data_IF_409174498469
#
_entry.id   IF_409174498469
#
_cell.length_a   1.000
_cell.length_b   1.000
_cell.length_c   1.000
_cell.angle_alpha   90.00
_cell.angle_beta   90.00
_cell.angle_gamma   90.00
#
_symmetry.space_group_name_H-M   'P 1'
#
loop_
_entity.id
_entity.type
_entity.pdbx_description
1 polymer ?
#
# COMPACT_ATOMS: atom_id res chain seq x y z
N UNK A 1 31.40 27.90 -11.40
CA UNK A 1 29.73 27.73 -11.60
C UNK A 1 29.57 26.12 -11.64
N UNK A 2 29.40 25.50 -10.84
CA UNK A 2 28.85 24.56 -10.49
C UNK A 2 27.19 24.26 -10.98
N UNK A 3 27.33 23.65 -12.01
CA UNK A 3 25.67 23.74 -12.84
C UNK A 3 25.46 21.95 -12.32
N UNK A 4 24.91 21.66 -11.23
CA UNK A 4 24.97 20.75 -10.84
C UNK A 4 23.70 20.03 -11.25
N UNK A 5 23.52 19.32 -12.35
CA UNK A 5 22.10 18.83 -13.29
C UNK A 5 21.36 17.91 -12.23
N UNK A 6 20.72 18.36 -11.78
CA UNK A 6 19.44 17.92 -10.86
C UNK A 6 18.87 17.09 -11.95
N UNK A 7 19.63 15.67 -11.94
CA UNK A 7 19.28 14.03 -12.51
C UNK A 7 18.08 13.88 -11.74
N UNK A 8 16.79 14.24 -12.20
CA UNK A 8 15.55 13.46 -11.41
C UNK A 8 15.44 12.14 -11.43
N UNK A 9 16.21 11.04 -10.35
CA UNK A 9 15.77 9.89 -10.66
C UNK A 9 14.54 9.55 -11.43
N UNK A 10 14.35 8.47 -12.36
CA UNK A 10 13.68 8.04 -13.52
C UNK A 10 12.92 7.08 -11.92
N UNK A 11 13.36 6.82 -11.07
CA UNK A 11 12.39 5.41 -10.04
C UNK A 11 11.74 6.65 -9.69
N UNK A 12 12.09 8.02 -8.97
CA UNK A 12 11.07 8.95 -7.92
C UNK A 12 10.19 9.46 -8.84
N UNK A 13 10.07 9.36 -10.15
CA UNK A 13 9.14 9.96 -10.68
C UNK A 13 8.18 8.94 -11.07
N UNK A 14 8.32 7.50 -11.47
CA UNK A 14 7.69 6.48 -11.39
C UNK A 14 6.59 6.24 -10.29
N UNK A 15 7.70 6.45 -8.93
CA UNK A 15 7.22 6.14 -7.71
C UNK A 15 5.98 7.10 -7.29
N UNK A 16 6.39 8.28 -7.59
CA UNK A 16 5.51 9.62 -7.49
C UNK A 16 4.04 9.13 -8.07
N UNK A 17 4.29 9.09 -9.66
CA UNK A 17 2.74 8.85 -10.46
C UNK A 17 2.13 7.75 -9.63
N UNK A 18 3.04 6.30 -9.70
CA UNK A 18 2.14 5.49 -8.97
C UNK A 18 1.72 5.71 -7.27
N UNK A 19 2.38 6.43 -6.58
CA UNK A 19 1.53 6.90 -5.88
C UNK A 19 0.15 7.68 -5.51
N UNK A 20 0.54 8.83 -6.35
CA UNK A 20 -0.83 9.86 -6.92
C UNK A 20 -2.01 8.78 -7.64
N UNK A 21 -1.76 8.17 -8.25
CA UNK A 21 -2.41 6.92 -9.06
C UNK A 21 -3.24 6.32 -8.17
N UNK A 22 -2.00 5.91 -7.01
CA UNK A 22 -2.96 4.61 -5.79
C UNK A 22 -3.96 5.86 -4.87
N UNK A 23 -4.02 6.69 -4.42
CA UNK A 23 -4.54 7.78 -3.73
C UNK A 23 -5.99 8.33 -4.64
N UNK A 24 -5.59 8.23 -5.88
CA UNK A 24 -6.79 8.94 -6.52
C UNK A 24 -7.81 7.89 -7.16
N UNK A 25 -7.69 6.32 -7.10
CA UNK A 25 -7.79 5.35 -7.13
C UNK A 25 -8.63 5.06 -5.60
N UNK A 26 -7.92 4.57 -4.91
CA UNK A 26 -8.45 4.87 -3.71
C UNK A 26 -9.57 5.40 -3.31
N UNK A 27 -9.16 6.82 -3.18
CA UNK A 27 -10.46 7.79 -2.94
C UNK A 27 -12.08 7.80 -4.07
N UNK A 28 -11.57 7.47 -5.22
CA UNK A 28 -13.32 7.38 -6.33
C UNK A 28 -13.85 6.28 -5.57
N UNK A 29 -12.74 5.12 -5.48
CA UNK A 29 -13.54 3.90 -4.94
C UNK A 29 -14.08 3.78 -3.81
N UNK A 30 -13.69 4.83 -2.18
CA UNK A 30 -14.05 4.64 -1.38
C UNK A 30 -15.34 5.95 -1.47
N UNK A 31 -15.55 7.15 -2.17
CA UNK A 31 -16.87 7.62 -2.86
C UNK A 31 -17.91 7.30 -2.97
N UNK A 32 -17.44 6.40 -4.67
CA UNK A 32 -18.57 5.54 -4.90
C UNK A 32 -19.30 4.44 -3.78
N UNK A 33 -18.45 4.05 -3.03
CA UNK A 33 -18.85 2.85 -1.86
C UNK A 33 -19.86 4.49 -0.92
N UNK A 34 -19.11 5.03 -0.14
CA UNK A 34 -19.67 5.77 0.40
C UNK A 34 -21.18 6.34 0.56
N UNK A 35 -21.15 6.65 -0.80
CA UNK A 35 -22.16 7.79 -1.71
C UNK A 35 -23.79 6.27 -1.87
N UNK A 36 -23.09 5.29 -2.28
CA UNK A 36 -24.41 4.12 -1.68
C UNK A 36 -24.54 3.65 -0.41
N UNK A 37 -23.75 3.72 0.68
CA UNK A 37 -23.90 3.44 1.92
C UNK A 37 -24.79 4.66 2.65
N UNK A 38 -24.54 6.28 2.51
CA UNK A 38 -25.34 7.36 3.02
C UNK A 38 -27.15 7.21 2.91
N UNK A 39 -27.56 6.10 2.17
CA UNK A 39 -28.97 5.60 1.73
C UNK A 39 -29.36 4.78 2.67
N UNK A 40 -28.91 4.14 3.50
CA UNK A 40 -29.07 2.94 4.51
C UNK A 40 -28.49 3.13 5.96
N UNK A 41 -29.49 2.57 7.21
CA UNK A 41 -29.57 2.94 8.18
C UNK A 41 -28.59 3.31 8.96
N UNK A 42 -28.33 3.99 10.46
CA UNK A 42 -27.16 4.24 11.10
C UNK A 42 -26.84 3.43 12.27
N UNK A 43 -26.77 2.43 12.42
CA UNK A 43 -26.36 1.72 13.20
C UNK A 43 -25.30 0.67 13.54
N UNK A 44 -24.90 0.31 12.05
CA UNK A 44 -23.35 -0.47 11.59
C UNK A 44 -22.27 0.42 11.18
N UNK A 45 -22.66 1.55 11.14
CA UNK A 45 -21.67 2.67 10.63
C UNK A 45 -20.08 2.17 10.39
N UNK A 46 -19.64 1.89 11.86
CA UNK A 46 -18.17 1.58 11.96
C UNK A 46 -17.35 0.74 11.27
N UNK A 47 -18.03 -0.67 11.39
CA UNK A 47 -17.84 -2.07 10.94
C UNK A 47 -17.82 -1.86 9.27
N UNK A 48 -18.67 -1.15 9.07
CA UNK A 48 -18.89 -0.62 7.62
C UNK A 48 -17.99 0.23 6.88
N UNK A 49 -17.12 1.31 7.49
CA UNK A 49 -16.63 2.23 6.91
C UNK A 49 -14.98 1.98 6.58
N UNK A 50 -15.01 0.93 8.15
CA UNK A 50 -13.67 0.10 8.09
C UNK A 50 -13.32 -0.84 7.02
N UNK A 51 -14.55 -1.33 6.78
CA UNK A 51 -14.54 -2.71 5.64
C UNK A 51 -15.09 -1.86 4.06
N UNK A 52 -14.89 -0.84 3.88
CA UNK A 52 -14.91 0.20 2.60
C UNK A 52 -13.80 0.71 2.41
N UNK A 53 -12.63 1.08 3.31
CA UNK A 53 -11.30 1.18 3.59
C UNK A 53 -10.47 -0.21 2.97
N UNK A 54 -10.98 -1.42 3.14
CA UNK A 54 -9.94 -1.91 2.99
C UNK A 54 -10.36 -2.73 1.46
N UNK A 55 -11.67 -2.42 1.19
CA UNK A 55 -11.78 -2.78 -0.91
C UNK A 55 -11.54 -1.75 -1.59
N UNK A 56 -11.96 -0.67 -1.34
CA UNK A 56 -11.60 0.93 -1.62
C UNK A 56 -9.33 0.60 -1.64
N UNK A 57 -8.93 0.31 -0.15
CA UNK A 57 -7.49 -0.15 -0.87
C UNK A 57 -7.26 -1.41 -1.59
N UNK A 58 -7.65 -2.66 -1.37
CA UNK A 58 -7.63 -3.77 -2.65
C UNK A 58 -7.90 -3.47 -4.04
N UNK A 59 -8.66 -1.94 -4.64
CA UNK A 59 -8.73 -2.06 -5.66
C UNK A 59 -7.20 -1.36 -6.36
N UNK A 60 -7.29 -0.03 -5.11
CA UNK A 60 -6.29 0.44 -5.30
C UNK A 60 -4.72 -0.20 -5.41
N UNK A 61 -4.91 -1.22 -4.65
CA UNK A 61 -3.45 -1.99 -5.23
C UNK A 61 -3.68 -2.51 -5.96
N UNK A 62 -4.46 -3.43 -6.53
CA UNK A 62 -4.96 -3.72 -7.89
C UNK A 62 -3.71 -3.03 -8.96
N UNK A 63 -5.17 -1.69 -9.09
CA UNK A 63 -4.14 -0.86 -9.91
C UNK A 63 -2.77 -0.51 -10.14
N UNK A 64 -1.81 0.23 -8.58
CA UNK A 64 -0.93 -0.46 -8.48
C UNK A 64 0.07 -1.03 -9.30
N UNK A 65 -0.17 -2.45 -8.62
CA UNK A 65 0.14 -3.46 -9.09
C UNK A 65 -0.11 -3.47 -11.09
N UNK A 66 -0.84 -3.08 -12.01
CA UNK A 66 -0.86 -3.16 -12.85
C UNK A 66 0.21 -2.13 -13.30
N UNK A 67 0.02 -1.07 -13.38
CA UNK A 67 0.55 0.20 -13.56
C UNK A 67 2.01 0.17 -13.65
N UNK A 68 2.73 -0.53 -12.25
CA UNK A 68 3.67 -1.04 -12.26
C UNK A 68 4.47 -2.26 -12.98
N UNK A 69 3.56 -3.06 -13.92
CA UNK A 69 3.61 -4.07 -14.85
C UNK A 69 3.61 -3.39 -16.02
N UNK A 70 3.16 -2.13 -16.55
CA UNK A 70 3.09 -1.41 -17.58
C UNK A 70 4.47 -0.83 -17.85
N UNK A 71 4.82 -0.03 -16.31
CA UNK A 71 5.56 0.48 -16.34
C UNK A 71 7.35 -0.35 -16.67
N UNK A 72 7.25 -1.86 -16.26
CA UNK A 72 8.74 -2.25 -16.46
C UNK A 72 8.39 -2.89 -17.73
N UNK A 73 7.14 -3.19 -18.54
CA UNK A 73 6.79 -3.69 -19.69
C UNK A 73 7.50 -2.86 -20.69
N UNK A 74 7.25 -1.30 -20.38
CA UNK A 74 8.03 -0.63 -21.24
C UNK A 74 9.19 -0.42 -21.42
N UNK A 75 10.09 -0.39 -20.39
CA UNK A 75 11.28 -0.12 -19.57
C UNK A 75 12.02 -2.16 -20.21
N UNK A 76 11.50 -2.60 -20.39
CA UNK A 76 12.04 -4.16 -20.13
C UNK A 76 11.54 -4.91 -22.04
N UNK A 77 10.83 -4.39 -22.37
CA UNK A 77 10.18 -4.21 -23.46
C UNK A 77 9.75 -5.77 -23.77
N UNK A 78 9.29 -6.28 -22.69
CA UNK A 78 9.10 -8.12 -22.64
C UNK A 78 7.52 -8.38 -21.96
N UNK A 79 6.70 -9.05 -22.41
CA UNK A 79 5.11 -8.89 -21.62
C UNK A 79 5.80 -9.63 -20.30
N UNK A 80 5.25 -9.48 -18.90
CA UNK A 80 4.90 -10.45 -18.12
C UNK A 80 4.19 -11.48 -17.99
N UNK A 81 4.69 -12.72 -17.35
CA UNK A 81 3.88 -13.63 -17.53
C UNK A 81 2.23 -13.51 -16.82
N UNK A 82 1.26 -14.20 -17.00
CA UNK A 82 0.18 -14.32 -16.28
C UNK A 82 -0.07 -14.52 -15.12
N UNK A 83 0.70 -15.45 -14.40
CA UNK A 83 1.08 -16.04 -12.93
C UNK A 83 2.04 -14.84 -11.75
N UNK A 84 2.99 -14.15 -12.80
CA UNK A 84 3.56 -13.27 -12.00
C UNK A 84 2.33 -11.77 -11.70
N UNK A 85 2.20 -11.47 -13.21
CA UNK A 85 0.95 -10.57 -12.78
C UNK A 85 -0.25 -11.01 -11.94
N UNK A 86 -0.73 -11.90 -11.94
CA UNK A 86 -2.05 -12.16 -10.64
C UNK A 86 -0.99 -12.39 -9.13
N UNK A 87 0.40 -13.01 -9.03
CA UNK A 87 0.51 -12.96 -8.07
C UNK A 87 1.10 -11.48 -7.44
N UNK A 88 1.55 -10.67 -8.55
CA UNK A 88 1.96 -9.12 -8.08
C UNK A 88 0.45 -8.44 -8.00
N UNK A 89 -0.79 -8.70 -8.52
CA UNK A 89 -1.91 -8.23 -8.04
C UNK A 89 -2.54 -8.53 -7.04
N UNK A 90 -2.40 -9.72 -6.43
CA UNK A 90 -2.33 -10.26 -4.85
C UNK A 90 -1.71 -9.49 -4.01
N UNK A 91 -0.37 -9.35 -4.39
CA UNK A 91 0.77 -9.33 -3.11
C UNK A 91 -0.11 -7.57 -2.59
N UNK A 92 -0.23 -6.51 -3.94
CA UNK A 92 -0.38 -5.45 -4.05
C UNK A 92 -1.95 -5.39 -3.56
N UNK A 93 -2.70 -5.62 -3.97
CA UNK A 93 -4.02 -5.52 -3.57
C UNK A 93 -4.48 -6.02 -1.63
N UNK A 94 -3.00 -6.53 -1.25
CA UNK A 94 -3.41 -7.09 0.43
C UNK A 94 -2.64 -6.39 0.78
N UNK A 95 -1.69 -5.88 0.35
CA UNK A 95 -1.06 -4.50 1.35
C UNK A 95 -1.19 -3.00 1.68
N UNK A 96 -2.31 -3.06 0.10
CA UNK A 96 -3.18 -1.88 0.43
C UNK A 96 -4.34 -1.90 0.70
N UNK A 97 -5.42 -2.62 1.30
CA UNK A 97 -6.20 -3.32 1.76
C UNK A 97 -5.76 -3.44 2.93
N UNK A 98 -4.44 -3.77 3.92
CA UNK A 98 -4.39 -3.63 5.06
C UNK A 98 -3.79 -2.01 5.16
N UNK A 99 -3.45 -1.22 4.87
CA UNK A 99 -2.43 -0.07 4.68
C UNK A 99 -3.70 0.83 5.09
N UNK A 100 -4.87 0.62 3.95
CA UNK A 100 -6.38 1.76 4.35
C UNK A 100 -7.09 0.96 5.83
N UNK A 101 -7.44 -0.36 5.61
CA UNK A 101 -8.43 -0.41 6.65
C UNK A 101 -7.56 -0.43 7.91
N UNK A 102 -5.79 -0.51 8.64
CA UNK A 102 -5.67 0.03 9.57
C UNK A 102 -5.64 1.01 9.69
N UNK A 103 -5.38 2.00 8.78
CA UNK A 103 -5.25 3.67 8.79
C UNK A 103 -6.68 4.06 9.71
N UNK A 104 -7.86 3.75 8.93
CA UNK A 104 -9.34 3.87 9.05
C UNK A 104 -9.33 3.06 10.88
N UNK A 105 -8.87 2.49 10.99
CA UNK A 105 -8.96 1.38 12.43
C UNK A 105 -8.07 2.29 13.55
N UNK A 106 -7.22 2.58 13.06
CA UNK A 106 -6.39 3.49 14.26
C UNK A 106 -6.54 4.32 14.26
N UNK A 107 -7.21 5.05 12.79
CA UNK A 107 -7.68 6.55 13.51
C UNK A 107 -9.06 6.95 14.46
N UNK A 108 -9.32 5.93 14.01
CA UNK A 108 -11.05 6.00 14.56
C UNK A 108 -10.56 5.83 16.65
N UNK A 109 -9.73 4.73 16.72
CA UNK A 109 -9.45 4.02 17.70
C UNK A 109 -8.88 5.94 18.49
N UNK A 110 -8.10 6.50 17.78
CA UNK A 110 -7.41 7.76 18.27
C UNK A 110 -8.69 8.42 18.40
N UNK A 111 -9.19 8.83 17.62
CA UNK A 111 -10.41 9.93 17.78
C UNK A 111 -11.40 9.73 19.48
N UNK A 112 -11.63 8.16 19.32
CA UNK A 112 -12.64 7.69 20.03
C UNK A 112 -11.61 8.19 21.26
N UNK A 113 -10.43 8.46 21.82
CA UNK A 113 -9.53 8.16 23.22
C UNK A 113 -9.88 9.73 23.70
N UNK A 114 -9.57 10.39 22.62
CA UNK A 114 -9.55 11.77 22.39
C UNK A 114 -10.82 12.33 22.86
N UNK A 115 -11.91 12.10 21.70
CA UNK A 115 -13.16 12.49 22.53
C UNK A 115 -13.80 12.23 23.95
N UNK A 116 -13.05 11.03 24.51
CA UNK A 116 -13.42 10.72 25.99
C UNK A 116 -12.45 11.57 26.45
N UNK A 117 -10.83 11.26 26.35
CA UNK A 117 -10.84 12.63 27.29
C UNK A 117 -11.02 13.94 27.21
N UNK A 118 -11.25 14.49 26.04
CA UNK A 118 -12.01 15.91 26.15
C UNK A 118 -13.41 15.91 26.88
N UNK A 119 -14.09 15.04 27.04
CA UNK A 119 -15.48 15.02 27.86
C UNK A 119 -15.37 14.93 29.06
N UNK A 120 -14.00 14.54 29.87
CA UNK A 120 -13.66 13.82 30.89
C UNK A 120 -13.38 15.44 31.21
N UNK A 121 -12.25 16.07 30.37
CA UNK A 121 -11.73 17.31 30.65
C UNK A 121 -12.78 18.56 30.55
N UNK A 122 -13.46 18.98 29.64
CA UNK A 122 -14.43 19.85 29.75
C UNK A 122 -15.89 19.44 30.64
N UNK A 123 -15.97 18.83 31.69
CA UNK A 123 -16.49 18.73 32.70
C UNK A 123 -15.80 19.22 34.12
N UNK A 124 -14.35 19.33 33.93
CA UNK A 124 -13.43 20.07 34.89
C UNK A 124 -13.06 21.51 34.77
N UNK A 125 -13.29 21.93 33.57
CA UNK A 125 -12.80 23.08 33.26
C UNK A 125 -13.36 24.12 32.05
N UNK A 126 -13.93 25.05 32.16
CA UNK A 126 -14.63 25.72 31.27
C UNK A 126 -13.55 26.47 30.62
N UNK A 127 -12.64 26.08 29.50
CA UNK A 127 -11.74 27.38 29.07
C UNK A 127 -12.09 26.96 27.17
N UNK A 128 -12.08 28.59 26.72
CA UNK A 128 -12.53 28.89 25.46
C UNK A 128 -11.22 29.00 24.68
N UNK A 129 -11.14 27.86 24.00
CA UNK A 129 -10.09 27.42 23.23
C UNK A 129 -9.75 26.33 22.36
N UNK A 130 -11.19 26.54 21.77
CA UNK A 130 -11.43 24.94 21.47
C UNK A 130 -10.42 24.53 19.67
N UNK A 131 -10.91 25.48 18.68
CA UNK A 131 -10.65 25.34 17.20
C UNK A 131 -9.04 24.92 17.24
N UNK A 132 -8.50 25.75 17.66
CA UNK A 132 -6.66 25.56 17.10
C UNK A 132 -5.88 24.36 18.16
N UNK A 133 -6.57 23.62 19.31
CA UNK A 133 -7.00 22.65 19.82
C UNK A 133 -6.91 21.63 18.83
N UNK A 134 -7.86 21.39 18.42
CA UNK A 134 -8.79 20.64 17.35
C UNK A 134 -7.84 20.08 16.45
N UNK A 135 -7.36 20.82 15.58
CA UNK A 135 -6.29 21.16 14.48
C UNK A 135 -5.20 20.25 14.76
N UNK A 136 -4.43 21.01 15.49
CA UNK A 136 -3.04 19.97 16.34
C UNK A 136 -3.40 18.59 16.31
N UNK A 137 -4.31 18.08 17.64
CA UNK A 137 -4.87 16.87 17.58
C UNK A 137 -5.29 16.18 15.90
N UNK A 138 -6.03 16.79 15.15
CA UNK A 138 -6.07 15.95 13.55
C UNK A 138 -5.01 15.33 13.19
N UNK A 139 -3.75 16.76 12.73
CA UNK A 139 -2.35 15.94 12.46
C UNK A 139 -1.60 15.42 13.12
N UNK A 140 -1.89 14.93 14.29
CA UNK A 140 -1.24 14.05 15.34
C UNK A 140 -1.95 12.59 15.21
N UNK A 141 -3.05 12.24 14.83
CA UNK A 141 -3.60 11.64 14.99
C UNK A 141 -3.60 10.93 13.71
N UNK A 142 -3.52 11.67 12.36
CA UNK A 142 -3.34 11.41 11.18
C UNK A 142 -2.14 11.04 10.84
N UNK A 143 -1.05 11.05 11.35
CA UNK A 143 -0.02 11.28 11.52
C UNK A 143 0.64 9.58 11.97
N UNK A 144 0.10 9.58 13.22
CA UNK A 144 0.51 8.18 13.76
C UNK A 144 -0.20 7.39 13.22
N UNK A 145 -1.61 7.54 12.84
CA UNK A 145 -2.27 6.30 12.34
C UNK A 145 -1.71 5.98 10.60
N UNK A 146 -1.31 7.21 10.32
CA UNK A 146 -0.32 6.60 8.66
C UNK A 146 0.44 6.09 8.83
N UNK A 147 1.22 6.46 10.04
CA UNK A 147 2.50 5.64 10.46
C UNK A 147 2.26 4.53 10.41
N UNK A 148 1.26 4.62 11.79
CA UNK A 148 1.42 2.70 11.89
C UNK A 148 1.03 1.73 11.11
N UNK A 149 -0.08 2.25 10.24
CA UNK A 149 -0.33 1.40 8.88
C UNK A 149 0.53 1.37 7.72
N UNK A 150 1.61 2.03 8.11
CA UNK A 150 3.08 1.74 7.15
C UNK A 150 3.83 0.66 7.62
N UNK A 151 3.69 0.58 8.84
CA UNK A 151 4.59 -0.53 9.51
C UNK A 151 3.91 -1.75 9.15
N UNK A 152 2.26 -1.62 9.03
CA UNK A 152 1.75 -3.32 8.93
C UNK A 152 2.00 -3.65 7.59
N UNK A 153 1.64 -2.55 7.05
CA UNK A 153 1.77 -2.77 5.11
C UNK A 153 2.60 -3.20 4.79
N UNK A 154 3.67 -2.89 5.52
CA UNK A 154 5.54 -3.73 5.68
C UNK A 154 5.31 -4.60 5.52
N UNK A 155 4.72 -5.24 7.17
CA UNK A 155 5.44 -5.98 7.55
C UNK A 155 4.57 -7.14 6.48
N UNK A 156 3.50 -6.91 6.33
CA UNK A 156 2.07 -7.86 5.45
C UNK A 156 2.45 -7.75 4.13
N UNK A 157 3.46 -7.25 3.64
CA UNK A 157 3.38 -6.95 1.91
C UNK A 157 5.32 -7.96 2.45
N UNK A 158 5.46 -8.03 3.06
CA UNK A 158 6.76 -8.84 3.50
C UNK A 158 6.04 -10.45 3.14
N UNK A 159 5.36 -10.41 4.47
CA UNK A 159 4.56 -11.67 4.23
C UNK A 159 3.95 -12.39 2.91
N UNK A 160 3.21 -11.60 2.47
CA UNK A 160 2.79 -11.67 1.19
C UNK A 160 3.94 -12.08 0.09
N UNK A 161 5.23 -11.32 0.15
CA UNK A 161 5.93 -11.76 -1.18
C UNK A 161 6.56 -12.90 -1.14
N UNK A 162 6.66 -13.28 0.07
CA UNK A 162 7.15 -15.13 0.74
C UNK A 162 6.50 -15.69 0.28
N UNK A 163 5.14 -15.78 0.71
CA UNK A 163 3.97 -16.66 0.59
C UNK A 163 3.96 -16.65 -1.21
N UNK A 164 3.81 -15.79 -1.87
CA UNK A 164 2.94 -15.93 -3.66
C UNK A 164 4.44 -15.98 -4.35
N UNK A 165 5.74 -16.09 -3.38
CA UNK A 165 7.34 -15.79 -4.02
C UNK A 165 7.49 -14.88 -4.97
N UNK A 166 6.84 -13.91 -5.51
CA UNK A 166 7.44 -12.39 -5.75
C UNK A 166 8.51 -12.58 -6.23
N UNK A 167 9.44 -12.94 -5.35
CA UNK A 167 11.11 -11.99 -5.16
C UNK A 167 11.39 -13.00 -6.50
N UNK A 168 11.32 -14.37 -6.47
CA UNK A 168 11.53 -15.79 -6.61
C UNK A 168 11.09 -15.37 -8.03
N UNK A 169 9.89 -15.05 -8.27
CA UNK A 169 9.58 -15.20 -9.60
C UNK A 169 10.23 -13.90 -10.75
N UNK A 170 10.25 -12.95 -9.70
CA UNK A 170 10.52 -11.40 -10.25
C UNK A 170 12.49 -11.93 -10.77
N UNK A 171 12.92 -12.45 -9.64
CA UNK A 171 14.62 -12.87 -10.18
C UNK A 171 14.90 -14.03 -11.70
N UNK A 172 14.13 -14.72 -11.60
CA UNK A 172 13.61 -16.10 -12.91
C UNK A 172 13.31 -15.16 -13.66
N UNK A 173 12.05 -14.25 -14.02
CA UNK A 173 11.78 -13.80 -15.34
C UNK A 173 12.85 -12.83 -15.59
N UNK A 174 13.66 -11.96 -14.71
CA UNK A 174 14.94 -10.91 -14.95
C UNK A 174 15.96 -12.26 -15.62
N UNK A 175 15.99 -13.28 -14.82
CA UNK A 175 17.13 -13.89 -15.73
C UNK A 175 16.79 -14.28 -17.32
N UNK A 176 15.50 -14.88 -17.14
CA UNK A 176 14.77 -15.22 -18.57
C UNK A 176 15.16 -14.25 -19.63
N UNK A 177 14.33 -13.19 -19.12
CA UNK A 177 14.74 -11.78 -20.08
C UNK A 177 16.27 -11.21 -20.62
N UNK A 178 17.09 -11.61 -19.39
CA UNK A 178 19.02 -11.58 -19.70
C UNK A 178 19.09 -13.01 -20.89
N UNK A 179 19.05 -13.30 -20.49
CA UNK A 179 19.39 -15.29 -21.25
C UNK A 179 18.51 -15.04 -22.51
N UNK A 180 17.47 -14.66 -22.55
CA UNK A 180 16.46 -14.28 -24.35
C UNK A 180 17.48 -13.32 -24.77
N UNK A 181 17.75 -11.94 -24.18
CA UNK A 181 18.44 -11.18 -24.62
C UNK A 181 19.54 -11.47 -25.15
N UNK A 182 20.73 -12.30 -24.72
CA UNK A 182 21.60 -13.45 -25.49
C UNK A 182 21.34 -14.30 -26.03
N UNK A 183 20.62 -15.07 -26.10
CA UNK A 183 20.05 -16.06 -27.19
C UNK A 183 19.74 -15.76 -28.26
N UNK A 184 18.69 -14.35 -28.50
CA UNK A 184 19.12 -13.44 -29.49
C UNK A 184 20.11 -13.40 -30.69
N UNK A 185 21.66 -13.93 -29.91
CA UNK A 185 22.78 -14.28 -30.75
C UNK A 185 22.96 -15.31 -30.86
N UNK A 186 22.23 -16.64 -30.46
CA UNK A 186 22.34 -17.82 -30.39
C UNK A 186 21.18 -18.71 -30.54
N UNK A 187 20.90 -18.85 -31.79
CA UNK A 187 19.81 -19.85 -31.77
C UNK A 187 19.82 -21.33 -31.52
N UNK A 188 19.10 -21.54 -30.43
CA UNK A 188 18.25 -22.86 -30.66
C UNK A 188 17.10 -23.17 -29.51
N UNK A 189 16.15 -23.55 -29.67
CA UNK A 189 14.51 -23.70 -29.45
C UNK A 189 15.26 -25.01 -28.31
N UNK A 190 14.79 -25.08 -27.40
CA UNK A 190 14.24 -26.30 -26.06
C UNK A 190 13.66 -25.30 -24.96
N UNK A 191 12.00 -26.21 -24.97
CA UNK A 191 11.14 -25.52 -24.02
C UNK A 191 11.38 -26.87 -23.46
N UNK A 192 11.11 -26.48 -21.78
CA UNK A 192 10.45 -27.39 -20.70
C UNK A 192 9.21 -27.20 -20.11
N UNK A 193 8.41 -28.34 -20.14
CA UNK A 193 7.27 -27.93 -20.07
C UNK A 193 7.15 -27.64 -18.52
N UNK A 194 5.57 -27.43 -18.24
CA UNK A 194 5.37 -26.99 -16.98
C UNK A 194 4.95 -27.87 -15.79
N UNK A 195 5.61 -28.11 -14.81
CA UNK A 195 5.69 -28.40 -13.29
C UNK A 195 4.70 -27.45 -12.44
N UNK A 196 3.85 -27.49 -11.69
CA UNK A 196 3.82 -26.77 -10.50
C UNK A 196 2.68 -26.63 -10.13
N UNK A 197 2.18 -27.24 -9.25
CA UNK A 197 0.73 -27.51 -8.63
C UNK A 197 0.99 -27.90 -7.38
N UNK A 198 2.20 -28.40 -6.82
CA UNK A 198 2.60 -28.89 -5.37
C UNK A 198 3.05 -28.05 -4.08
N UNK A 199 3.27 -26.81 -4.95
CA UNK A 199 3.82 -25.57 -3.59
C UNK A 199 3.56 -24.84 -2.61
N UNK A 200 2.17 -24.94 -3.31
CA UNK A 200 1.57 -23.72 -2.32
C UNK A 200 1.72 -24.47 -0.30
N UNK A 201 1.22 -25.42 -0.35
CA UNK A 201 1.28 -26.26 1.25
C UNK A 201 2.07 -26.19 1.68
N UNK A 202 3.25 -26.79 0.96
CA UNK A 202 4.78 -26.66 1.28
C UNK A 202 5.78 -25.54 1.83
N UNK A 203 4.90 -24.81 0.94
CA UNK A 203 5.29 -22.75 1.32
C UNK A 203 4.84 -22.09 2.85
N UNK A 204 3.22 -22.90 2.64
CA UNK A 204 3.42 -22.31 4.24
C UNK A 204 3.56 -22.85 5.42
N UNK A 205 4.22 -24.29 5.35
CA UNK A 205 4.92 -24.07 6.31
C UNK A 205 6.48 -24.24 6.94
N UNK A 206 6.95 -22.96 5.65
CA UNK A 206 8.10 -22.48 5.61
C UNK A 206 8.23 -21.27 5.72
N UNK A 207 7.28 -20.46 5.41
CA UNK A 207 7.17 -19.07 6.08
C UNK A 207 7.13 -18.49 7.34
N UNK A 208 7.23 -19.68 8.29
CA UNK A 208 7.49 -18.96 9.67
C UNK A 208 8.86 -18.42 9.79
N UNK A 209 9.23 -17.35 8.35
CA UNK A 209 11.11 -17.22 8.39
C UNK A 209 10.71 -15.70 9.38
N UNK A 210 12.22 -15.14 9.74
CA UNK A 210 12.23 -13.92 10.37
C UNK A 210 11.12 -12.56 10.26
N UNK A 211 11.06 -12.13 10.87
CA UNK A 211 10.34 -10.84 10.55
C UNK A 211 11.00 -9.91 9.81
N UNK A 212 10.36 -8.99 9.15
CA UNK A 212 11.09 -8.09 8.00
C UNK A 212 12.26 -7.45 9.36
N UNK A 213 13.28 -6.84 8.89
CA UNK A 213 14.49 -6.06 9.58
C UNK A 213 13.85 -4.79 10.08
N UNK A 214 13.76 -5.13 11.48
CA UNK A 214 13.20 -4.15 12.43
C UNK A 214 13.22 -2.47 11.83
N UNK A 215 14.88 -1.92 11.40
CA UNK A 215 15.18 -1.29 10.95
C UNK A 215 14.43 -0.28 9.45
N UNK A 216 14.23 -1.50 8.39
CA UNK A 216 13.12 -1.23 7.27
C UNK A 216 11.85 -0.96 7.62
N UNK A 217 11.02 -1.66 8.75
CA UNK A 217 9.72 -2.04 9.06
C UNK A 217 10.03 -0.28 9.70
N UNK A 218 10.53 -0.43 10.92
CA UNK A 218 10.13 1.45 11.38
C UNK A 218 10.51 2.30 10.87
N UNK A 219 11.02 2.99 9.73
CA UNK A 219 11.66 3.90 8.47
C UNK A 219 10.09 3.51 7.74
N UNK A 220 9.61 2.84 7.91
CA UNK A 220 8.43 2.88 6.90
C UNK A 220 7.25 4.05 7.54
N UNK A 221 7.30 4.36 9.00
CA UNK A 221 6.46 5.16 9.74
C UNK A 221 6.57 6.29 9.50
N UNK A 222 7.66 7.13 9.07
CA UNK A 222 7.80 8.63 9.10
C UNK A 222 7.37 9.05 7.68
N UNK A 223 7.52 8.03 6.57
CA UNK A 223 7.24 8.06 5.00
C UNK A 223 5.91 7.95 4.86
N UNK A 224 5.06 7.09 5.62
CA UNK A 224 3.60 6.94 5.63
C UNK A 224 2.85 8.06 6.41
N UNK A 225 3.90 8.20 7.46
CA UNK A 225 3.21 9.48 8.44
C UNK A 225 2.67 11.02 7.20
N UNK A 226 4.00 11.01 6.70
CA UNK A 226 4.23 12.61 5.95
C UNK A 226 3.30 11.76 4.63
N UNK A 227 2.79 10.72 3.63
CA UNK A 227 1.79 10.63 2.68
C UNK A 227 0.54 10.86 3.09
N UNK A 228 0.25 9.84 4.50
CA UNK A 228 -0.89 9.97 4.75
C UNK A 228 -1.67 11.74 5.03
N UNK A 229 -0.75 12.33 5.78
CA UNK A 229 -0.74 14.00 5.96
C UNK A 229 -1.19 14.52 4.81
N UNK A 230 -0.42 14.77 4.16
CA UNK A 230 -0.36 15.46 2.62
C UNK A 230 -1.34 15.23 1.95
N UNK A 231 -2.36 13.69 1.70
CA UNK A 231 -3.15 13.27 1.20
C UNK A 231 -4.54 13.64 2.15
N UNK A 232 -4.17 13.81 3.01
CA UNK A 232 -5.61 14.01 3.73
C UNK A 232 -6.24 15.69 3.60
N UNK A 233 -4.78 16.05 4.11
CA UNK A 233 -4.64 17.96 3.51
C UNK A 233 -5.01 18.14 2.63
N UNK A 234 -4.56 17.70 1.55
CA UNK A 234 -4.64 18.09 0.47
C UNK A 234 -6.02 18.04 -0.09
N UNK A 235 -6.59 17.12 0.48
CA UNK A 235 -8.38 16.72 0.25
C UNK A 235 -9.12 17.83 0.31
N UNK A 236 -8.40 18.71 1.53
CA UNK A 236 -9.35 20.02 1.90
C UNK A 236 -9.13 21.61 1.12
N UNK A 237 -8.34 21.53 -0.01
CA UNK A 237 -7.93 22.66 -0.52
C UNK A 237 -8.43 22.45 -2.09
#
# INVERSE_FOLDING_TARGET
>A
MFVSRCYVCPDLIKNTILGTVVFEVYEQSYGIMQQRWNQEDTSAQHAFETSHHCIAGAIAGTSHAFLGLAFETMENRALPTFRYTMQSAIHHSLAHTVLFGSYAGVKYLLESMIAKQHQQRSATTSLAGGDEFLMEYQIGITATAGGVSGVVQNTVSHYTGMWLQVETTEKTMYQQMLANRTAVTAASIDSPAASGSRSIMRSMINSFRPLPPAGQTLLAFPGMAVAFLAFEYARDI
#
